data_IF_726833866239
#
_entry.id   IF_726833866239
#
_cell.length_a   1.000
_cell.length_b   1.000
_cell.length_c   1.000
_cell.angle_alpha   90.00
_cell.angle_beta   90.00
_cell.angle_gamma   90.00
#
_symmetry.space_group_name_H-M   'P 1'
#
loop_
_entity.id
_entity.type
_entity.pdbx_description
1 polymer ?
#
# COMPACT_ATOMS: atom_id res chain seq x y z
N UNK A 1 12.84 2.12 -14.83
CA UNK A 1 11.95 4.17 -15.25
C UNK A 1 10.72 3.88 -14.60
N UNK A 2 10.61 4.11 -12.98
CA UNK A 2 9.10 4.14 -12.53
C UNK A 2 8.61 5.42 -12.99
N UNK A 3 7.48 5.00 -13.44
CA UNK A 3 6.45 6.63 -14.00
C UNK A 3 6.18 7.59 -12.70
N UNK A 4 6.48 8.54 -12.72
CA UNK A 4 5.96 9.00 -11.54
C UNK A 4 4.51 9.10 -11.13
N UNK A 5 4.20 8.72 -9.66
CA UNK A 5 2.42 8.29 -9.49
C UNK A 5 2.02 7.26 -9.62
N UNK A 6 2.58 6.58 -10.43
CA UNK A 6 1.88 5.18 -10.27
C UNK A 6 2.19 4.43 -9.06
N UNK A 7 0.69 4.33 -8.23
CA UNK A 7 0.82 3.16 -7.29
C UNK A 7 1.46 1.91 -7.37
N UNK A 8 1.57 1.43 -5.88
CA UNK A 8 2.18 0.41 -5.87
C UNK A 8 1.33 -0.90 -5.55
N UNK A 9 1.42 -1.86 -6.64
CA UNK A 9 0.00 -3.03 -6.49
C UNK A 9 1.06 -3.82 -5.97
N UNK A 10 0.18 -4.76 -4.82
CA UNK A 10 0.69 -5.72 -4.43
C UNK A 10 -0.74 -7.30 -4.65
N UNK A 11 0.17 -8.00 -4.56
CA UNK A 11 -1.00 -9.32 -4.99
C UNK A 11 -0.63 -10.23 -3.86
N UNK A 12 -1.50 -10.83 -3.06
CA UNK A 12 -1.05 -12.17 -2.11
C UNK A 12 -1.58 -13.32 -3.03
N UNK A 13 -1.02 -13.81 -3.48
CA UNK A 13 -1.11 -15.20 -4.04
C UNK A 13 0.54 -15.90 -5.33
N UNK A 14 0.33 -16.90 -4.26
CA UNK A 14 1.49 -17.87 -5.47
C UNK A 14 1.10 -17.67 -6.95
N UNK A 15 -0.04 -17.23 -7.66
CA UNK A 15 -0.11 -17.39 -8.96
C UNK A 15 -0.50 -15.33 -9.20
N UNK A 16 0.66 -14.51 -9.42
CA UNK A 16 -0.03 -12.90 -9.47
C UNK A 16 -1.18 -13.22 -10.45
N UNK A 17 -1.36 -13.69 -11.23
CA UNK A 17 -2.10 -13.38 -12.60
C UNK A 17 -3.53 -13.43 -12.44
N UNK A 18 -3.91 -14.98 -11.31
CA UNK A 18 -5.28 -15.69 -11.26
C UNK A 18 -5.71 -15.18 -9.51
N UNK A 19 -4.78 -14.00 -8.61
CA UNK A 19 -5.14 -14.19 -7.62
C UNK A 19 -6.14 -12.90 -7.64
N UNK A 20 -6.80 -13.07 -7.33
CA UNK A 20 -8.23 -12.24 -6.73
C UNK A 20 -7.70 -11.23 -5.07
N UNK A 21 -6.70 -11.50 -4.75
CA UNK A 21 -6.61 -10.45 -3.67
C UNK A 21 -5.22 -10.08 -4.40
N UNK A 22 -5.85 -8.43 -4.99
CA UNK A 22 -5.00 -7.63 -5.93
C UNK A 22 -5.89 -6.34 -5.06
N UNK A 23 -4.24 -5.81 -4.18
CA UNK A 23 -4.94 -3.96 -3.70
C UNK A 23 -3.45 -3.28 -4.52
N UNK A 24 -4.19 -1.63 -4.93
CA UNK A 24 -3.34 -0.67 -5.56
C UNK A 24 -3.75 0.13 -3.99
N UNK A 25 -2.00 0.49 -4.27
CA UNK A 25 -2.06 1.94 -3.22
C UNK A 25 -1.45 2.92 -3.68
N UNK A 26 -2.46 4.60 -3.58
CA UNK A 26 -2.27 5.30 -4.50
C UNK A 26 -2.04 7.05 -3.63
N UNK A 27 -1.71 7.97 -4.05
CA UNK A 27 -0.33 8.05 -4.63
C UNK A 27 0.88 7.00 -4.42
N UNK A 28 1.78 7.10 -4.97
CA UNK A 28 3.00 6.52 -4.79
C UNK A 28 3.74 7.27 -3.89
N UNK A 29 4.33 6.81 -2.64
CA UNK A 29 4.91 7.29 -1.34
C UNK A 29 6.16 7.43 -1.71
N UNK A 30 6.30 9.07 -1.42
CA UNK A 30 7.45 10.03 -1.64
C UNK A 30 8.40 10.41 -0.27
N UNK A 31 9.49 10.39 -0.23
CA UNK A 31 10.13 10.66 1.00
C UNK A 31 9.37 10.54 2.42
N UNK A 32 8.99 9.38 2.46
CA UNK A 32 8.04 9.50 3.84
C UNK A 32 9.24 9.25 4.87
N UNK A 33 8.28 9.86 6.08
CA UNK A 33 9.20 10.38 7.31
C UNK A 33 8.44 9.91 8.73
N UNK A 34 9.09 8.86 9.11
CA UNK A 34 9.02 8.19 10.57
C UNK A 34 7.90 9.25 11.56
N UNK A 35 6.86 8.57 11.64
CA UNK A 35 5.77 9.07 13.05
C UNK A 35 4.42 10.23 12.17
N UNK A 36 4.80 10.71 10.84
CA UNK A 36 3.60 11.27 9.85
C UNK A 36 2.56 10.16 9.47
N UNK A 37 1.82 11.00 8.96
CA UNK A 37 0.41 10.14 8.29
C UNK A 37 0.04 10.46 6.94
N UNK A 38 0.17 9.56 6.22
CA UNK A 38 0.34 10.08 4.78
C UNK A 38 -1.06 9.61 4.32
N UNK A 39 -2.24 10.31 3.54
CA UNK A 39 -3.06 10.08 2.82
C UNK A 39 -2.94 9.02 1.67
N UNK A 40 -3.42 8.14 1.53
CA UNK A 40 -3.14 6.95 0.36
C UNK A 40 -4.79 6.50 -0.02
N UNK A 41 -4.83 6.04 -1.14
CA UNK A 41 -6.19 5.46 -1.53
C UNK A 41 -6.01 3.94 -1.94
N UNK A 42 -6.76 3.08 -1.39
CA UNK A 42 -7.00 1.35 -1.74
C UNK A 42 -7.82 1.51 -2.90
N UNK A 43 -7.62 0.62 -3.33
CA UNK A 43 -8.22 0.29 -4.69
C UNK A 43 -8.28 -1.10 -4.31
N UNK A 44 -9.43 -1.84 -5.13
CA UNK A 44 -8.87 -3.42 -4.80
C UNK A 44 -9.85 -4.35 -6.13
N UNK A 45 -9.47 -5.04 -6.72
CA UNK A 45 -9.64 -5.87 -7.51
C UNK A 45 -11.02 -6.33 -7.28
N UNK A 46 -11.61 -7.11 -6.34
CA UNK A 46 -12.30 -8.08 -5.78
C UNK A 46 -12.04 -7.73 -4.74
N UNK A 47 -13.05 -6.20 -3.88
CA UNK A 47 -12.64 -5.86 -2.48
C UNK A 47 -13.23 -7.22 -1.42
N UNK A 48 -14.46 -8.02 -1.84
CA UNK A 48 -15.26 -9.42 -1.13
C UNK A 48 -13.96 -10.14 -0.64
N UNK A 49 -12.88 -10.78 -1.24
CA UNK A 49 -11.81 -11.38 -0.76
C UNK A 49 -10.84 -10.53 0.31
N UNK A 50 -10.86 -9.53 0.22
CA UNK A 50 -10.67 -8.90 1.51
C UNK A 50 -11.31 -8.82 2.73
N UNK A 51 -12.88 -8.76 2.57
CA UNK A 51 -13.54 -9.03 4.20
C UNK A 51 -12.98 -8.88 5.38
N UNK A 52 -11.97 -10.21 5.44
CA UNK A 52 -11.32 -10.90 6.74
C UNK A 52 -10.62 -10.66 7.04
N UNK A 53 -9.45 -9.34 6.26
CA UNK A 53 -8.36 -8.53 6.44
C UNK A 53 -8.33 -7.29 7.23
N UNK A 54 -10.02 -6.98 7.49
CA UNK A 54 -9.89 -5.45 7.88
C UNK A 54 -9.49 -4.22 6.77
N UNK A 55 -8.83 -4.82 5.47
CA UNK A 55 -8.74 -3.61 4.45
C UNK A 55 -10.12 -3.39 3.51
N UNK A 56 -10.22 -1.85 3.56
CA UNK A 56 -11.27 -1.44 2.88
C UNK A 56 -11.17 -0.39 1.92
N UNK A 57 -11.45 -0.12 0.77
CA UNK A 57 -11.45 0.59 -0.64
C UNK A 57 -11.34 2.27 0.26
N UNK A 58 -11.12 2.92 -0.74
CA UNK A 58 -10.74 4.31 -1.14
C UNK A 58 -9.94 5.04 0.32
N UNK A 59 -9.96 6.32 0.39
CA UNK A 59 -8.85 7.54 1.36
C UNK A 59 -8.72 6.73 2.93
N UNK A 60 -7.94 6.74 3.36
CA UNK A 60 -7.27 6.26 4.29
C UNK A 60 -5.66 6.93 4.66
N UNK A 61 -5.78 6.93 6.02
CA UNK A 61 -4.63 7.67 6.80
C UNK A 61 -3.83 7.05 6.80
N UNK A 62 -2.33 6.38 6.56
CA UNK A 62 -1.68 5.30 6.70
C UNK A 62 -0.67 6.04 8.19
N UNK A 63 -0.11 5.34 8.58
CA UNK A 63 0.52 5.87 9.85
C UNK A 63 2.31 5.17 9.49
N UNK A 64 3.43 6.15 8.99
CA UNK A 64 4.79 5.95 9.08
C UNK A 64 5.67 5.50 10.58
N UNK A 65 5.57 4.02 10.51
CA UNK A 65 5.87 3.61 11.29
C UNK A 65 7.23 3.30 11.33
N UNK A 66 7.84 2.98 10.10
CA UNK A 66 9.64 2.97 9.63
C UNK A 66 9.82 2.83 8.11
N UNK A 67 10.92 3.91 8.02
CA UNK A 67 11.62 3.65 7.35
C UNK A 67 13.03 3.30 7.21
N UNK A 68 13.23 2.41 5.71
CA UNK A 68 14.23 1.64 5.77
C UNK A 68 15.13 2.46 4.47
N UNK A 69 16.21 1.42 4.03
CA UNK A 69 16.91 2.11 3.27
C UNK A 69 16.14 2.10 1.27
N UNK A 70 15.13 0.84 1.37
CA UNK A 70 14.53 0.71 -0.16
C UNK A 70 13.32 0.88 0.46
N UNK A 71 12.30 0.50 1.49
CA UNK A 71 10.85 0.34 1.91
C UNK A 71 10.60 0.82 2.93
N UNK A 72 9.12 1.14 3.28
CA UNK A 72 8.70 1.98 4.02
C UNK A 72 7.54 1.01 4.53
N UNK A 73 7.24 1.22 6.04
CA UNK A 73 6.29 0.11 6.81
C UNK A 73 5.45 1.28 6.90
N UNK A 74 4.12 1.06 6.31
CA UNK A 74 2.90 1.65 6.48
C UNK A 74 1.79 1.23 7.51
N UNK A 75 1.35 1.36 8.49
CA UNK A 75 0.53 1.06 9.53
C UNK A 75 -0.47 1.46 9.42
N UNK A 76 -1.73 0.71 9.20
CA UNK A 76 -3.51 0.82 9.10
C UNK A 76 -4.12 0.48 9.90
N UNK A 77 -5.37 0.39 10.49
CA UNK A 77 -6.11 -0.53 11.32
C UNK A 77 -6.14 -1.67 11.20
N UNK A 78 -5.45 -2.68 11.90
CA UNK A 78 -5.12 -3.80 11.46
C UNK A 78 -4.65 -5.33 10.48
N UNK A 79 -3.97 -3.89 9.59
CA UNK A 79 -3.18 -3.68 8.64
C UNK A 79 -1.48 -3.52 8.78
N UNK A 80 -0.45 -4.17 8.07
CA UNK A 80 0.73 -3.09 7.85
C UNK A 80 0.80 -3.52 6.25
N UNK A 81 1.82 -2.51 5.51
CA UNK A 81 2.07 -2.54 4.25
C UNK A 81 3.75 -2.40 4.53
N UNK A 82 4.39 -3.33 3.76
CA UNK A 82 6.11 -2.61 3.45
C UNK A 82 5.99 -2.91 2.16
N UNK A 83 6.41 -1.98 1.96
CA UNK A 83 6.28 -1.38 0.43
C UNK A 83 7.34 -0.35 -0.30
N UNK A 84 7.94 -0.35 -1.25
CA UNK A 84 8.91 0.34 -2.04
C UNK A 84 8.54 1.96 -2.09
N UNK A 85 9.47 2.82 -1.61
CA UNK A 85 9.10 4.05 -1.92
C UNK A 85 9.64 4.98 -3.05
N UNK A 86 9.46 6.14 -3.19
CA UNK A 86 10.40 7.04 -4.30
C UNK A 86 11.11 7.83 -3.32
N UNK A 87 12.60 8.12 -3.22
CA UNK A 87 13.41 9.13 -3.08
C UNK A 87 13.37 10.17 -4.24
N UNK A 88 12.86 11.31 -3.77
CA UNK A 88 13.10 12.69 -4.71
C UNK A 88 13.87 14.01 -4.08
#
# INVERSE_FOLDING_TARGET
>A
VGRPGVGVWLCNGARPYSSKKVVKITPAIVNPVVGTRIPVSLSMLYPDEFSSSGLKEGAQQLYVEEVREKDVVLRGRGYKFVIPYEKR
#
